data_IF_382540452180
#
_entry.id   IF_382540452180
#
_cell.length_a   1.000
_cell.length_b   1.000
_cell.length_c   1.000
_cell.angle_alpha   90.00
_cell.angle_beta   90.00
_cell.angle_gamma   90.00
#
_symmetry.space_group_name_H-M   'P 1'
#
loop_
_entity.id
_entity.type
_entity.pdbx_description
1 polymer ?
#
# COMPACT_ATOMS: atom_id res chain seq x y z
N UNK A 1 25.79 -8.38 -8.57
CA UNK A 1 24.39 -8.08 -8.95
C UNK A 1 23.47 -8.56 -7.34
N UNK A 2 22.59 -7.67 -7.06
CA UNK A 2 21.24 -8.41 -6.06
C UNK A 2 20.03 -8.51 -7.18
N UNK A 3 19.79 -9.64 -6.24
CA UNK A 3 18.58 -10.55 -7.32
C UNK A 3 17.46 -9.56 -7.13
N UNK A 4 16.41 -9.45 -7.69
CA UNK A 4 15.34 -8.25 -8.16
C UNK A 4 14.83 -9.12 -6.89
N UNK A 5 14.04 -7.89 -5.92
CA UNK A 5 12.73 -7.75 -5.54
C UNK A 5 11.71 -8.49 -5.90
N UNK A 6 10.86 -9.67 -5.42
CA UNK A 6 9.71 -10.37 -5.76
C UNK A 6 8.38 -9.66 -5.19
N UNK A 7 7.83 -9.06 -5.81
CA UNK A 7 6.80 -8.29 -5.16
C UNK A 7 4.83 -8.68 -5.71
N UNK A 8 4.31 -9.27 -5.13
CA UNK A 8 2.73 -9.06 -5.34
C UNK A 8 1.83 -8.37 -4.59
N UNK A 9 1.58 -7.41 -5.90
CA UNK A 9 0.73 -6.59 -5.33
C UNK A 9 -0.54 -6.62 -5.98
N UNK A 10 -1.49 -5.82 -4.66
CA UNK A 10 -3.05 -5.78 -4.70
C UNK A 10 -3.20 -4.43 -4.12
N UNK A 11 -5.13 -3.97 -4.91
CA UNK A 11 -5.58 -2.80 -4.34
C UNK A 11 -7.06 -3.61 -4.48
N UNK A 12 -7.77 -3.95 -3.36
CA UNK A 12 -9.02 -4.24 -3.65
C UNK A 12 -9.62 -2.71 -3.64
N UNK A 13 -10.91 -3.59 -4.58
CA UNK A 13 -12.35 -2.42 -5.31
C UNK A 13 -11.65 -2.26 -6.51
N UNK A 14 -10.11 -2.13 -6.83
CA UNK A 14 -10.28 -1.54 -8.42
C UNK A 14 -9.67 -2.57 -8.84
N UNK A 15 -9.44 -3.89 -8.61
CA UNK A 15 -9.29 -5.05 -9.01
C UNK A 15 -7.38 -5.33 -10.08
N UNK A 16 -6.85 -4.19 -9.23
CA UNK A 16 -5.32 -4.19 -9.35
C UNK A 16 -4.83 -5.48 -9.28
N UNK A 17 -4.13 -6.16 -9.59
CA UNK A 17 -3.52 -7.75 -9.41
C UNK A 17 -2.71 -7.75 -9.99
N UNK A 18 -1.30 -7.86 -9.61
CA UNK A 18 -0.06 -7.92 -9.91
C UNK A 18 1.24 -9.22 -9.52
N UNK A 19 0.97 -10.06 -9.33
CA UNK A 19 1.57 -11.35 -9.29
C UNK A 19 3.45 -10.88 -9.38
N UNK A 20 4.06 -11.61 -8.19
CA UNK A 20 5.68 -11.59 -8.79
C UNK A 20 5.84 -10.69 -9.46
N UNK A 21 5.98 -9.42 -9.13
CA UNK A 21 6.27 -8.42 -9.86
C UNK A 21 8.07 -8.29 -9.57
N UNK A 22 9.20 -8.45 -10.51
CA UNK A 22 10.42 -8.31 -10.42
C UNK A 22 10.36 -6.53 -10.25
N UNK A 23 11.06 -6.24 -8.72
CA UNK A 23 11.45 -5.05 -8.91
C UNK A 23 12.75 -5.29 -8.69
N UNK A 24 13.43 -4.18 -9.28
CA UNK A 24 15.33 -3.86 -10.02
C UNK A 24 15.71 -2.89 -8.81
N UNK A 25 15.22 -2.20 -8.69
CA UNK A 25 15.51 -0.61 -8.35
C UNK A 25 15.19 -0.36 -6.53
N UNK A 26 14.24 -1.74 -5.85
CA UNK A 26 14.26 -1.21 -4.43
C UNK A 26 14.48 -2.37 -4.09
N UNK A 27 14.68 -2.55 -2.81
CA UNK A 27 15.12 -3.85 -1.53
C UNK A 27 14.19 -4.30 -0.68
N UNK A 28 14.05 -5.29 0.47
CA UNK A 28 13.56 -5.08 1.07
C UNK A 28 13.60 -4.29 2.14
N UNK A 29 14.69 -3.47 2.35
CA UNK A 29 14.17 -2.13 3.12
C UNK A 29 14.08 -1.28 2.71
N UNK A 30 13.43 -0.62 1.30
CA UNK A 30 13.19 0.46 0.52
C UNK A 30 11.33 0.50 0.95
N UNK A 31 11.09 1.80 1.38
CA UNK A 31 10.00 1.87 2.08
C UNK A 31 8.46 1.96 1.18
N UNK A 32 7.16 1.75 1.75
CA UNK A 32 6.00 0.96 0.95
C UNK A 32 6.20 1.91 0.10
N UNK A 33 6.25 3.36 -0.17
CA UNK A 33 6.60 4.55 -1.05
C UNK A 33 7.34 4.46 -2.06
N UNK A 34 8.35 3.60 -2.28
CA UNK A 34 9.68 3.55 -2.99
C UNK A 34 8.94 2.50 -3.80
N UNK A 35 8.96 1.56 -3.00
CA UNK A 35 7.75 0.26 -4.03
C UNK A 35 6.64 0.63 -4.88
N UNK A 36 5.60 1.59 -4.60
CA UNK A 36 4.38 2.09 -5.25
C UNK A 36 5.35 2.52 -6.48
N UNK A 37 6.27 3.50 -5.90
CA UNK A 37 6.96 4.36 -7.18
C UNK A 37 7.62 3.55 -8.08
N UNK A 38 8.00 2.41 -7.65
CA UNK A 38 8.95 1.42 -8.53
C UNK A 38 7.54 0.99 -9.37
N UNK A 39 6.65 1.03 -8.97
CA UNK A 39 5.78 -0.29 -9.60
C UNK A 39 4.31 0.82 -10.68
N UNK A 40 4.69 1.50 -10.43
CA UNK A 40 4.05 3.08 -11.04
C UNK A 40 4.55 3.32 -12.45
N UNK A 41 6.43 2.66 -12.11
CA UNK A 41 6.91 3.39 -13.30
C UNK A 41 7.22 2.11 -14.17
N UNK A 42 6.82 0.57 -13.46
CA UNK A 42 7.29 -0.23 -14.42
C UNK A 42 5.79 -0.74 -15.31
N UNK A 43 4.96 -0.55 -14.21
CA UNK A 43 2.94 -0.73 -15.05
C UNK A 43 2.37 0.62 -15.52
N UNK A 44 2.58 1.61 -16.10
CA UNK A 44 1.68 2.89 -16.30
C UNK A 44 0.36 2.33 -16.22
N UNK A 45 -0.01 1.32 -16.07
CA UNK A 45 -1.80 1.16 -15.80
C UNK A 45 -2.43 1.70 -14.54
N UNK A 46 -1.16 1.57 -13.80
CA UNK A 46 -1.32 1.91 -12.52
C UNK A 46 -0.69 3.17 -11.55
N UNK A 47 -1.84 4.16 -10.96
CA UNK A 47 -0.74 5.50 -11.18
C UNK A 47 -1.48 5.62 -9.54
N UNK A 48 -0.86 6.26 -8.48
CA UNK A 48 -1.08 7.12 -7.32
C UNK A 48 -1.17 8.28 -6.80
N UNK A 49 -1.74 9.23 -6.41
CA UNK A 49 -1.43 10.40 -5.49
C UNK A 49 -1.54 10.86 -4.38
N UNK A 50 -0.31 10.87 -3.55
CA UNK A 50 -0.35 10.98 -2.16
C UNK A 50 -0.39 12.58 -1.66
N UNK A 51 -0.26 12.73 -0.27
CA UNK A 51 -0.64 14.06 0.11
C UNK A 51 0.09 14.56 1.53
N UNK A 52 0.77 15.57 1.76
CA UNK A 52 1.22 15.64 3.31
C UNK A 52 0.23 16.32 3.96
N UNK A 53 -0.20 15.51 4.69
CA UNK A 53 -1.11 16.44 6.27
C UNK A 53 0.03 16.82 6.72
N UNK A 54 -0.14 18.02 7.67
CA UNK A 54 0.78 19.14 8.71
C UNK A 54 1.50 18.90 8.36
N UNK A 55 2.00 20.10 7.16
CA UNK A 55 3.07 19.80 6.61
C UNK A 55 3.82 20.79 7.39
N UNK A 56 5.63 20.61 7.94
CA UNK A 56 6.29 21.36 8.48
C UNK A 56 6.01 21.41 10.09
N UNK A 57 5.27 20.31 10.53
CA UNK A 57 4.78 20.25 12.21
C UNK A 57 5.91 19.26 12.31
N UNK A 58 5.58 18.61 13.79
CA UNK A 58 6.15 17.39 14.64
C UNK A 58 5.51 16.04 13.86
N UNK A 59 4.37 16.07 13.44
CA UNK A 59 3.69 15.07 13.23
C UNK A 59 3.15 15.46 11.74
N UNK A 60 3.70 15.98 10.70
CA UNK A 60 3.71 15.26 9.28
C UNK A 60 3.38 14.28 9.02
N UNK A 61 2.59 13.59 8.34
CA UNK A 61 2.49 12.65 7.63
C UNK A 61 2.16 12.31 6.07
N UNK A 62 2.42 11.61 5.29
CA UNK A 62 2.30 11.55 4.22
C UNK A 62 1.24 10.39 3.82
N UNK A 63 0.05 10.67 3.14
CA UNK A 63 -1.42 9.17 2.58
C UNK A 63 -1.56 9.69 1.68
N UNK A 64 -2.02 8.26 0.98
CA UNK A 64 -2.38 8.16 -0.12
C UNK A 64 -3.69 8.43 0.03
N UNK A 65 -4.42 10.00 -1.47
CA UNK A 65 -5.52 10.25 -1.32
C UNK A 65 -6.40 9.33 -2.53
N UNK A 66 -5.51 9.11 -3.61
CA UNK A 66 -6.31 8.33 -4.91
C UNK A 66 -5.67 7.37 -5.43
N UNK A 67 -5.74 6.37 -5.79
CA UNK A 67 -4.97 5.08 -6.84
C UNK A 67 -5.98 4.69 -7.68
N UNK A 68 -5.58 4.54 -9.27
CA UNK A 68 -6.17 4.67 -10.40
C UNK A 68 -5.24 3.02 -10.87
N UNK A 69 -6.20 2.69 -11.30
CA UNK A 69 -5.59 1.94 -12.39
C UNK A 69 -6.00 1.14 -13.90
N UNK A 70 -6.10 0.98 -14.46
CA UNK A 70 -6.82 0.78 -16.25
C UNK A 70 -6.58 -0.58 -16.16
N UNK A 71 -7.62 -1.18 -16.00
CA UNK A 71 -8.25 -2.53 -15.95
C UNK A 71 -8.32 -2.85 -17.71
N UNK A 72 -7.86 -3.59 -18.05
CA UNK A 72 -7.91 -4.39 -19.31
C UNK A 72 -8.68 -5.97 -19.40
N UNK A 73 -8.54 -6.77 -20.71
CA UNK A 73 -8.25 -7.84 -21.20
C UNK A 73 -7.11 -8.30 -20.27
N UNK A 74 -5.74 -7.78 -20.93
CA UNK A 74 -4.65 -8.30 -20.28
C UNK A 74 -4.66 -8.26 -18.37
N UNK A 75 -5.11 -7.53 -18.08
CA UNK A 75 -5.04 -7.71 -16.00
C UNK A 75 -5.21 -9.05 -15.84
N UNK A 76 -4.73 -9.18 -14.88
CA UNK A 76 -4.55 -10.37 -14.15
C UNK A 76 -5.96 -10.36 -12.77
N UNK A 77 -6.59 -11.64 -12.45
CA UNK A 77 -7.50 -11.54 -11.58
C UNK A 77 -7.41 -12.18 -10.45
N UNK A 78 -7.87 -11.34 -9.38
CA UNK A 78 -7.45 -12.21 -8.07
C UNK A 78 -8.26 -12.97 -7.85
N UNK A 79 -7.68 -14.28 -7.09
CA UNK A 79 -7.89 -15.59 -7.09
C UNK A 79 -9.60 -15.81 -6.00
N UNK A 80 -9.65 -14.79 -5.91
CA UNK A 80 -10.60 -14.78 -5.06
C UNK A 80 -12.31 -13.82 -5.93
N UNK A 81 -12.18 -13.69 -7.63
CA UNK A 81 -12.86 -13.10 -8.01
C UNK A 81 -13.66 -13.66 -8.98
N UNK A 82 -15.24 -13.35 -8.73
CA UNK A 82 -16.47 -14.47 -9.34
C UNK A 82 -16.43 -13.68 -10.52
N UNK A 83 -16.02 -14.16 -11.76
CA UNK A 83 -16.42 -13.35 -13.15
C UNK A 83 -15.10 -12.26 -13.69
N UNK A 84 -15.42 -11.43 -14.93
CA UNK A 84 -14.51 -10.48 -15.13
C UNK A 84 -14.90 -9.24 -14.98
N UNK A 85 -14.53 -8.07 -14.37
CA UNK A 85 -15.22 -6.83 -14.62
C UNK A 85 -14.13 -6.37 -16.08
N UNK A 86 -15.57 -5.09 -16.39
CA UNK A 86 -15.49 -4.50 -17.77
C UNK A 86 -14.05 -3.87 -18.00
N UNK A 87 -13.62 -4.18 -18.88
CA UNK A 87 -12.49 -3.44 -19.26
C UNK A 87 -12.55 -1.54 -18.75
N UNK A 88 -11.68 -0.72 -18.05
CA UNK A 88 -11.89 0.38 -18.20
C UNK A 88 -11.29 0.89 -16.93
N UNK A 89 -11.10 2.36 -16.91
CA UNK A 89 -10.11 3.07 -15.84
C UNK A 89 -11.16 2.61 -14.47
N UNK A 90 -10.00 2.74 -13.46
CA UNK A 90 -10.85 2.23 -11.86
C UNK A 90 -10.17 3.51 -11.63
N UNK A 91 -10.67 4.30 -10.65
CA UNK A 91 -10.56 5.15 -9.30
C UNK A 91 -10.94 4.86 -7.94
N UNK A 92 -10.50 4.97 -7.21
CA UNK A 92 -11.09 5.54 -5.75
C UNK A 92 -10.22 6.37 -4.95
N UNK A 93 -11.00 7.40 -4.41
CA UNK A 93 -10.28 8.16 -3.53
C UNK A 93 -10.85 8.38 -2.44
N UNK A 94 -10.08 8.62 -1.21
CA UNK A 94 -10.20 8.60 -0.06
C UNK A 94 -10.82 9.87 0.11
N UNK A 95 -11.69 9.67 0.98
CA UNK A 95 -12.81 11.26 1.79
C UNK A 95 -12.60 11.16 3.23
N UNK A 96 -12.61 12.50 3.50
CA UNK A 96 -12.48 13.00 4.95
C UNK A 96 -14.12 13.50 5.30
N UNK A 97 -14.57 12.99 6.42
CA UNK A 97 -15.98 12.92 6.25
C UNK A 97 -16.68 12.51 8.00
N UNK A 98 -17.89 12.81 8.28
CA UNK A 98 -17.92 11.79 9.23
C UNK A 98 -18.37 10.47 9.03
N UNK A 99 -18.07 10.00 7.94
CA UNK A 99 -17.55 8.71 7.20
C UNK A 99 -16.16 8.90 6.69
N UNK A 100 -14.90 8.52 6.94
CA UNK A 100 -14.39 8.41 6.47
C UNK A 100 -13.45 7.50 5.47
N UNK A 101 -13.22 7.76 4.31
CA UNK A 101 -12.94 6.88 3.72
C UNK A 101 -11.39 6.54 3.55
N UNK A 102 -10.69 5.65 4.02
CA UNK A 102 -8.70 5.75 4.49
C UNK A 102 -8.68 4.87 3.83
N UNK A 103 -6.92 5.11 3.04
CA UNK A 103 -6.15 3.98 2.34
C UNK A 103 -5.61 3.72 3.46
N UNK A 104 -5.86 1.75 3.67
CA UNK A 104 -4.73 0.94 4.04
C UNK A 104 -4.05 -0.22 3.24
N UNK A 105 -3.06 -0.23 4.15
CA UNK A 105 -1.75 -1.20 3.47
C UNK A 105 -1.86 -2.23 4.56
N UNK A 106 -1.83 -3.19 3.61
CA UNK A 106 -0.75 -4.67 4.68
C UNK A 106 0.38 -5.30 3.94
N UNK A 107 1.17 -6.08 4.78
CA UNK A 107 2.46 -6.12 4.29
C UNK A 107 2.92 -7.91 4.85
N UNK A 108 2.54 -8.70 3.57
CA UNK A 108 2.88 -10.19 4.34
C UNK A 108 4.42 -10.23 3.44
N UNK A 109 4.87 -11.68 4.01
CA UNK A 109 5.63 -12.37 3.22
C UNK A 109 5.79 -13.99 2.77
N UNK A 110 5.15 -14.38 1.48
CA UNK A 110 5.75 -15.83 1.42
C UNK A 110 6.84 -16.34 1.30
N UNK A 111 7.04 -17.70 1.67
CA UNK A 111 8.21 -18.13 2.04
C UNK A 111 8.07 -19.70 2.21
N UNK A 112 9.15 -20.77 2.77
CA UNK A 112 9.23 -21.61 3.33
C UNK A 112 9.83 -21.50 4.76
N UNK A 113 9.24 -22.64 5.47
CA UNK A 113 9.84 -23.02 6.61
C UNK A 113 10.21 -24.86 6.63
N UNK A 114 11.69 -25.33 6.50
CA UNK A 114 11.94 -26.48 6.31
C UNK A 114 10.87 -26.79 5.17
N UNK A 115 10.67 -26.62 4.22
CA UNK A 115 10.23 -27.19 2.91
C UNK A 115 8.52 -26.64 2.81
N UNK A 116 7.92 -26.35 3.76
CA UNK A 116 6.43 -26.09 4.15
C UNK A 116 6.42 -24.30 3.32
N UNK A 117 5.52 -24.10 2.76
CA UNK A 117 5.49 -22.96 2.08
C UNK A 117 4.20 -21.78 3.41
N UNK A 118 4.87 -21.77 3.87
CA UNK A 118 4.31 -20.11 4.54
C UNK A 118 3.40 -18.83 4.13
N UNK A 119 2.86 -18.14 4.73
CA UNK A 119 2.47 -16.40 4.91
C UNK A 119 2.50 -15.77 6.41
N UNK A 120 3.48 -14.75 6.30
CA UNK A 120 3.77 -14.70 7.50
C UNK A 120 3.29 -12.86 7.30
N UNK A 121 2.50 -12.63 8.40
CA UNK A 121 1.82 -11.27 8.48
C UNK A 121 3.13 -10.31 9.03
N UNK A 122 3.58 -9.28 8.18
CA UNK A 122 4.45 -8.00 8.65
C UNK A 122 3.53 -7.06 9.53
N UNK A 123 3.54 -6.76 10.78
CA UNK A 123 2.97 -6.41 11.45
C UNK A 123 3.64 -4.81 12.01
N UNK A 124 3.07 -3.54 11.80
CA UNK A 124 3.43 -2.82 12.88
C UNK A 124 2.38 -1.80 13.49
N UNK A 125 2.43 -1.39 14.66
CA UNK A 125 2.03 -0.46 15.28
C UNK A 125 1.07 0.56 15.03
N UNK A 126 -0.13 0.54 14.91
CA UNK A 126 -1.15 0.99 14.12
C UNK A 126 -1.10 0.97 12.58
N UNK A 127 -1.33 1.83 11.66
CA UNK A 127 -0.84 2.43 10.50
C UNK A 127 -0.21 3.51 10.30
N UNK A 128 1.00 3.09 10.03
CA UNK A 128 2.26 3.79 9.99
C UNK A 128 2.18 4.84 8.87
N UNK A 129 2.68 6.09 8.45
CA UNK A 129 3.10 6.33 7.04
C UNK A 129 3.86 5.48 5.98
N UNK A 130 3.10 5.43 4.75
CA UNK A 130 3.57 4.46 3.87
C UNK A 130 5.34 4.97 3.49
N UNK A 131 5.04 6.30 3.56
CA UNK A 131 6.58 6.61 2.87
C UNK A 131 7.78 6.62 3.94
N UNK A 132 7.54 5.88 4.98
CA UNK A 132 8.53 5.99 6.00
C UNK A 132 8.40 4.20 6.92
N UNK A 133 7.91 3.86 6.08
CA UNK A 133 7.52 2.09 6.58
C UNK A 133 8.17 0.97 5.32
N UNK A 134 9.63 1.22 5.75
CA UNK A 134 9.78 -0.21 5.27
C UNK A 134 9.45 -1.42 4.63
N UNK A 135 9.63 -2.27 3.61
CA UNK A 135 8.67 -3.43 2.91
C UNK A 135 9.14 -4.57 4.18
N UNK A 136 10.10 -4.72 4.86
CA UNK A 136 10.23 -5.63 5.90
C UNK A 136 10.08 -5.37 7.05
N UNK A 137 9.46 -3.99 7.34
CA UNK A 137 9.76 -3.81 8.63
C UNK A 137 8.50 -4.62 9.36
N UNK A 138 9.05 -5.74 10.39
CA UNK A 138 7.77 -6.06 11.70
C UNK A 138 8.15 -5.76 12.80
N UNK A 139 7.57 -5.00 13.73
CA UNK A 139 7.24 -4.78 15.12
C UNK A 139 7.44 -6.13 16.02
N UNK A 140 9.01 -5.78 16.57
CA UNK A 140 9.72 -7.06 17.60
C UNK A 140 8.53 -7.56 18.43
N UNK A 141 7.64 -7.12 19.11
CA UNK A 141 6.43 -7.56 19.94
C UNK A 141 5.91 -8.45 19.16
N UNK A 142 5.36 -8.40 18.01
CA UNK A 142 4.68 -9.48 16.81
C UNK A 142 5.71 -10.37 16.38
N UNK A 143 6.65 -10.70 16.70
CA UNK A 143 7.58 -11.43 16.02
C UNK A 143 9.20 -10.99 15.60
N UNK A 144 9.79 -12.20 14.26
CA UNK A 144 10.27 -11.88 13.87
C UNK A 144 10.29 -12.94 12.85
N UNK A 145 11.38 -13.07 11.36
CA UNK A 145 11.26 -14.27 10.88
C UNK A 145 11.74 -15.12 11.69
N UNK A 146 11.34 -16.81 11.65
CA UNK A 146 12.45 -17.34 12.17
C UNK A 146 13.53 -17.36 10.90
N UNK A 147 15.12 -17.72 11.26
CA UNK A 147 16.17 -17.80 10.67
C UNK A 147 16.38 -19.17 9.46
N UNK A 148 15.24 -19.98 9.77
CA UNK A 148 15.31 -21.30 8.80
C UNK A 148 13.86 -20.50 7.68
N UNK A 149 13.50 -19.07 7.80
CA UNK A 149 12.60 -18.27 6.89
C UNK A 149 13.12 -18.40 5.12
N UNK A 150 12.90 -19.34 4.28
CA UNK A 150 13.55 -19.13 2.87
C UNK A 150 11.90 -17.69 2.44
N UNK A 151 12.17 -16.42 2.25
CA UNK A 151 11.58 -15.78 2.02
C UNK A 151 11.68 -15.84 0.33
N UNK A 152 10.66 -15.64 -0.46
CA UNK A 152 10.06 -16.05 -2.15
C UNK A 152 9.75 -14.57 -2.13
N UNK A 153 8.52 -13.72 -2.11
CA UNK A 153 7.40 -13.02 -2.26
C UNK A 153 7.17 -12.40 -1.22
N UNK A 154 7.43 -11.00 -1.52
CA UNK A 154 6.73 -9.47 -0.63
C UNK A 154 4.70 -9.40 -1.08
N UNK A 155 4.02 -9.66 -0.31
CA UNK A 155 2.83 -9.30 -0.62
C UNK A 155 2.65 -8.04 -0.34
N UNK A 156 2.30 -6.71 -0.94
CA UNK A 156 1.67 -5.44 -0.78
C UNK A 156 0.35 -5.56 -1.41
N UNK A 157 -0.48 -5.38 -0.04
CA UNK A 157 -2.16 -5.33 -0.20
C UNK A 157 -2.60 -3.80 0.39
N UNK A 158 -3.08 -2.70 -0.67
CA UNK A 158 -4.30 -2.03 -0.60
C UNK A 158 -5.39 -1.99 -0.36
N UNK A 159 -6.41 -1.28 0.63
CA UNK A 159 -7.49 -1.20 0.40
C UNK A 159 -8.55 0.00 1.21
N UNK A 160 -9.18 0.82 0.38
CA UNK A 160 -10.04 1.90 0.93
C UNK A 160 -10.78 1.16 1.99
N UNK A 161 -10.70 1.50 3.59
CA UNK A 161 -11.54 1.31 4.51
C UNK A 161 -12.69 2.75 4.90
N UNK A 162 -13.72 2.19 5.24
CA UNK A 162 -14.50 3.25 6.19
C UNK A 162 -14.48 3.36 7.13
N UNK A 163 -14.20 4.74 8.23
CA UNK A 163 -14.16 4.82 9.29
C UNK A 163 -14.94 6.21 9.91
N UNK A 164 -15.67 5.63 11.08
CA UNK A 164 -16.37 6.61 11.77
C UNK A 164 -14.97 7.35 12.38
N UNK A 165 -15.10 8.65 12.63
CA UNK A 165 -13.97 9.53 13.48
C UNK A 165 -15.09 10.39 14.00
N UNK A 166 -14.26 10.73 14.99
CA UNK A 166 -14.60 11.82 16.30
C UNK A 166 -15.03 13.16 15.59
N UNK A 167 -15.65 13.98 15.95
CA UNK A 167 -15.99 15.59 15.79
C UNK A 167 -14.74 16.11 15.52
N UNK A 168 -14.17 15.96 16.95
CA UNK A 168 -12.55 16.59 17.22
C UNK A 168 -11.38 16.29 15.86
N UNK A 169 -11.22 15.09 15.90
CA UNK A 169 -10.39 14.61 15.12
C UNK A 169 -10.82 14.54 13.48
N UNK A 170 -11.93 14.40 13.04
CA UNK A 170 -12.63 15.13 11.81
C UNK A 170 -12.03 16.64 11.48
N UNK A 171 -12.50 17.46 12.64
CA UNK A 171 -11.92 18.85 12.16
C UNK A 171 -10.29 18.75 12.06
N UNK A 172 -9.71 18.58 13.39
CA UNK A 172 -8.18 18.27 12.87
C UNK A 172 -7.78 18.17 11.38
N UNK A 173 -8.54 16.53 10.59
CA UNK A 173 -7.75 16.09 10.00
C UNK A 173 -8.53 17.03 8.97
N UNK A 174 -9.67 17.74 9.02
CA UNK A 174 -10.04 19.06 7.94
C UNK A 174 -9.15 20.03 7.19
N UNK A 175 -8.70 20.73 8.44
CA UNK A 175 -8.02 21.49 8.77
C UNK A 175 -6.90 21.02 8.36
N UNK A 176 -6.26 19.93 8.65
CA UNK A 176 -4.61 19.63 7.92
C UNK A 176 -4.94 19.11 6.70
N UNK A 177 -6.04 18.71 5.55
CA UNK A 177 -6.12 18.62 4.39
C UNK A 177 -5.95 19.86 3.66
N UNK A 178 -7.25 20.92 4.08
CA UNK A 178 -6.90 22.08 3.61
C UNK A 178 -5.79 23.11 3.43
N UNK A 179 -4.85 22.69 4.67
CA UNK A 179 -3.31 23.40 4.83
C UNK A 179 -2.84 22.68 3.66
N UNK A 180 -3.02 21.11 3.19
CA UNK A 180 -1.79 20.44 2.40
C UNK A 180 -2.41 21.12 1.20
N UNK A 181 -3.52 21.10 0.95
CA UNK A 181 -4.44 21.90 -0.53
C UNK A 181 -3.33 23.04 -0.76
N UNK A 182 -3.65 24.26 0.38
CA UNK A 182 -3.26 25.54 0.14
C UNK A 182 -1.51 25.44 -0.06
N UNK A 183 -0.40 24.91 1.01
CA UNK A 183 0.52 24.72 0.58
C UNK A 183 1.30 23.87 -0.62
N UNK A 184 0.55 23.60 -1.64
CA UNK A 184 0.67 22.89 -2.98
C UNK A 184 1.39 21.24 -2.38
N UNK A 185 0.75 20.71 -1.42
CA UNK A 185 1.34 19.95 -1.15
C UNK A 185 0.82 18.31 -1.69
N UNK A 186 -0.02 18.74 -2.67
CA UNK A 186 -0.98 17.86 -3.47
C UNK A 186 -0.86 17.26 -4.59
#
# INVERSE_FOLDING_TARGET
>A
MTSPLQVSFRVVGLYCYMENLQLTDVTENSTVKEVMDSIQRKNPAFSYKSMILRKGQPDEKEIVDEITYDFSASSQLPYNTSGRPDDGVRDLTGSLSSTSLVWQYYRSATGSVNGAVCELKLFSQGQPSFANTPLNMNDPFFGRFPDSFQLSTYNLTWRLVQIQMTPEKQAEFMQAKAEAIASGSY
#
